data_IF_274876964411
#
_entry.id   IF_274876964411
#
_cell.length_a   1.000
_cell.length_b   1.000
_cell.length_c   1.000
_cell.angle_alpha   90.00
_cell.angle_beta   90.00
_cell.angle_gamma   90.00
#
_symmetry.space_group_name_H-M   'P 1'
#
loop_
_entity.id
_entity.type
_entity.pdbx_description
1 polymer ?
#
# COMPACT_ATOMS: atom_id res chain seq x y z
N UNK A 1 -10.35 -13.80 -41.36
CA UNK A 1 -11.02 -12.58 -40.40
C UNK A 1 -11.68 -13.21 -39.20
N UNK A 2 -12.29 -14.13 -39.77
CA UNK A 2 -13.06 -14.39 -38.65
C UNK A 2 -12.30 -15.29 -37.41
N UNK A 3 -11.59 -16.15 -37.96
CA UNK A 3 -10.77 -17.08 -36.74
C UNK A 3 -9.59 -16.04 -35.50
N UNK A 4 -9.34 -14.98 -36.14
CA UNK A 4 -8.53 -13.22 -35.64
C UNK A 4 -9.43 -12.86 -34.40
N UNK A 5 -10.64 -12.95 -34.97
CA UNK A 5 -11.16 -12.31 -33.37
C UNK A 5 -11.62 -13.56 -32.63
N UNK A 6 -12.21 -14.50 -33.02
CA UNK A 6 -12.46 -15.59 -32.03
C UNK A 6 -11.24 -15.71 -31.34
N UNK A 7 -9.96 -15.86 -31.85
CA UNK A 7 -8.50 -16.15 -30.65
C UNK A 7 -8.92 -14.74 -29.63
N UNK A 8 -8.64 -13.51 -30.28
CA UNK A 8 -9.14 -12.55 -29.54
C UNK A 8 -9.92 -12.40 -28.11
N UNK A 9 -11.20 -12.86 -28.53
CA UNK A 9 -12.49 -13.05 -27.80
C UNK A 9 -12.06 -14.30 -26.77
N UNK A 10 -11.29 -15.31 -26.91
CA UNK A 10 -10.45 -15.89 -26.09
C UNK A 10 -9.47 -15.94 -25.17
N UNK A 11 -8.84 -14.92 -25.14
CA UNK A 11 -7.33 -14.66 -24.95
C UNK A 11 -8.42 -13.18 -24.24
N UNK A 12 -9.36 -12.72 -24.30
CA UNK A 12 -9.88 -11.73 -23.26
C UNK A 12 -10.18 -11.69 -22.22
N UNK A 13 -11.24 -13.67 -21.98
CA UNK A 13 -11.70 -13.93 -21.24
C UNK A 13 -10.14 -14.56 -20.05
N UNK A 14 -9.32 -14.25 -20.50
CA UNK A 14 -8.01 -15.10 -19.38
C UNK A 14 -8.09 -13.96 -18.18
N UNK A 15 -7.93 -13.79 -17.27
CA UNK A 15 -7.83 -12.80 -15.82
C UNK A 15 -7.22 -12.23 -15.87
N UNK A 16 -6.92 -10.71 -15.49
CA UNK A 16 -5.86 -9.68 -15.96
C UNK A 16 -5.93 -9.49 -17.64
N UNK A 17 -6.50 -10.04 -18.44
CA UNK A 17 -5.76 -9.07 -19.92
C UNK A 17 -7.24 -8.25 -20.20
N UNK A 18 -6.70 -6.78 -20.42
CA UNK A 18 -7.42 -5.69 -20.89
C UNK A 18 -7.36 -5.37 -22.52
N UNK A 19 -6.54 -6.01 -23.08
CA UNK A 19 -6.68 -5.54 -24.85
C UNK A 19 -5.70 -6.65 -25.54
N UNK A 20 -6.11 -7.49 -26.65
CA UNK A 20 -5.96 -8.03 -27.10
C UNK A 20 -5.42 -7.85 -28.26
N UNK A 21 -4.14 -8.07 -29.75
CA UNK A 21 -4.68 -8.07 -30.94
C UNK A 21 -3.63 -9.24 -31.32
N UNK A 22 -4.43 -10.10 -31.88
CA UNK A 22 -3.66 -11.26 -32.42
C UNK A 22 -3.71 -11.14 -34.26
N UNK A 23 -2.50 -11.17 -34.96
CA UNK A 23 -1.81 -11.52 -36.44
C UNK A 23 -2.05 -12.82 -36.72
N UNK A 24 -2.90 -13.48 -38.07
CA UNK A 24 -2.49 -14.26 -38.15
C UNK A 24 -1.92 -14.62 -39.36
N UNK A 25 -1.27 -16.06 -39.30
CA UNK A 25 -0.87 -16.26 -40.78
C UNK A 25 -1.41 -17.27 -41.47
N UNK A 26 -2.40 -18.05 -42.80
CA UNK A 26 -2.62 -18.99 -42.72
C UNK A 26 -3.66 -19.46 -41.93
N UNK A 27 -4.53 -18.87 -41.35
CA UNK A 27 -5.38 -19.31 -39.96
C UNK A 27 -5.02 -19.72 -38.81
N UNK A 28 -3.36 -19.72 -38.98
CA UNK A 28 -2.41 -19.60 -37.49
C UNK A 28 -1.98 -18.56 -36.92
N UNK A 29 -1.86 -18.55 -35.17
CA UNK A 29 -1.54 -17.22 -34.42
C UNK A 29 -0.23 -16.97 -34.83
N UNK A 30 0.32 -15.67 -35.39
CA UNK A 30 1.89 -15.77 -35.70
C UNK A 30 2.04 -14.98 -34.61
N UNK A 31 1.48 -13.73 -34.07
CA UNK A 31 1.98 -12.85 -33.77
C UNK A 31 0.66 -12.51 -32.01
N UNK A 32 1.10 -12.44 -31.37
CA UNK A 32 -0.11 -11.97 -30.32
C UNK A 32 0.36 -11.24 -29.33
N UNK A 33 -0.08 -9.72 -29.58
CA UNK A 33 0.56 -8.72 -28.31
C UNK A 33 -0.73 -8.46 -27.25
N UNK A 34 -0.55 -8.88 -25.97
CA UNK A 34 -1.24 -8.97 -24.54
C UNK A 34 -0.87 -7.58 -24.61
N UNK A 35 -2.31 -6.55 -23.87
CA UNK A 35 -1.85 -5.47 -22.64
C UNK A 35 -2.64 -6.86 -21.28
N UNK A 36 -2.00 -6.30 -20.43
CA UNK A 36 -2.22 -7.02 -19.46
C UNK A 36 -1.94 -6.00 -18.00
N UNK A 37 -3.09 -6.07 -16.95
CA UNK A 37 -2.76 -5.19 -15.79
C UNK A 37 -1.30 -6.08 -14.93
N UNK A 38 -0.73 -5.49 -14.25
CA UNK A 38 0.33 -5.78 -13.32
C UNK A 38 -0.01 -7.07 -12.43
N UNK A 39 -0.94 -7.40 -12.41
CA UNK A 39 -1.48 -8.27 -11.04
C UNK A 39 -0.84 -9.94 -10.78
N UNK A 40 -0.21 -10.20 -12.27
CA UNK A 40 0.43 -11.56 -12.48
C UNK A 40 1.38 -11.48 -13.11
N UNK A 41 2.09 -12.77 -12.71
CA UNK A 41 3.43 -13.25 -13.55
C UNK A 41 3.35 -13.49 -14.93
N UNK A 42 3.85 -12.31 -16.26
CA UNK A 42 3.69 -12.46 -17.67
C UNK A 42 4.00 -14.33 -17.61
N UNK A 43 4.42 -14.92 -17.41
CA UNK A 43 5.07 -15.99 -18.07
C UNK A 43 3.94 -17.31 -17.45
N UNK A 44 2.52 -16.82 -16.52
CA UNK A 44 2.09 -17.41 -16.36
C UNK A 44 0.35 -17.34 -17.42
N UNK A 45 0.18 -15.80 -17.84
CA UNK A 45 -0.71 -14.93 -19.03
C UNK A 45 -0.23 -15.96 -19.85
N UNK A 46 0.81 -16.29 -20.35
CA UNK A 46 1.62 -16.87 -21.92
C UNK A 46 1.15 -18.56 -21.80
N UNK A 47 1.29 -18.72 -20.66
CA UNK A 47 0.62 -20.02 -20.38
C UNK A 47 -0.90 -20.52 -20.24
N UNK A 48 -1.23 -19.46 -19.92
CA UNK A 48 -2.93 -19.39 -20.12
C UNK A 48 -3.33 -19.00 -21.52
N UNK A 49 -2.83 -18.60 -22.12
CA UNK A 49 -2.72 -18.34 -23.98
C UNK A 49 -2.69 -19.53 -24.60
N UNK A 50 -1.34 -19.92 -24.37
CA UNK A 50 -1.02 -21.43 -25.18
C UNK A 50 -1.84 -22.18 -24.88
N UNK A 51 -2.58 -22.71 -23.77
CA UNK A 51 -3.78 -23.79 -23.07
C UNK A 51 -5.05 -23.48 -23.54
N UNK A 52 -5.52 -21.65 -23.54
CA UNK A 52 -6.87 -21.53 -24.08
C UNK A 52 -6.92 -21.73 -25.69
N UNK A 53 -5.81 -21.34 -26.67
CA UNK A 53 -5.68 -21.30 -28.27
C UNK A 53 -5.90 -22.92 -28.00
N UNK A 54 -4.93 -23.85 -27.30
CA UNK A 54 -4.94 -25.11 -27.54
C UNK A 54 -6.20 -25.73 -27.72
N UNK A 55 -6.92 -25.26 -26.79
CA UNK A 55 -8.19 -26.06 -26.27
C UNK A 55 -9.50 -25.88 -26.89
N UNK A 56 -9.22 -24.60 -27.10
CA UNK A 56 -10.50 -23.67 -28.22
C UNK A 56 -10.88 -23.76 -29.87
N UNK A 57 -9.28 -23.66 -29.80
CA UNK A 57 -9.00 -23.12 -31.61
C UNK A 57 -8.19 -24.90 -32.07
N UNK A 58 -7.46 -25.21 -31.45
CA UNK A 58 -6.44 -26.22 -31.71
C UNK A 58 -5.51 -26.13 -32.20
N UNK A 59 -4.85 -24.87 -32.27
CA UNK A 59 -3.62 -24.25 -32.53
C UNK A 59 -2.58 -24.20 -31.47
N UNK A 60 -1.56 -24.41 -32.16
CA UNK A 60 -0.28 -24.22 -31.16
C UNK A 60 0.67 -23.16 -31.70
N UNK A 61 0.71 -22.18 -30.41
CA UNK A 61 1.84 -20.84 -31.06
C UNK A 61 2.92 -20.89 -29.77
N UNK A 62 4.16 -20.67 -30.41
CA UNK A 62 5.32 -20.34 -29.75
C UNK A 62 4.89 -19.13 -28.73
N UNK A 63 5.63 -19.66 -27.40
CA UNK A 63 5.85 -18.46 -26.78
C UNK A 63 6.53 -17.34 -27.08
N UNK A 64 8.04 -17.15 -28.16
CA UNK A 64 8.29 -16.22 -28.72
C UNK A 64 7.46 -15.45 -28.85
N UNK A 65 6.43 -15.81 -29.74
CA UNK A 65 5.61 -14.68 -30.52
C UNK A 65 4.37 -14.26 -29.90
N UNK A 66 4.46 -14.30 -28.46
CA UNK A 66 3.66 -13.95 -27.57
C UNK A 66 4.58 -12.62 -26.92
N UNK A 67 4.37 -11.26 -27.28
CA UNK A 67 4.54 -10.35 -26.90
C UNK A 67 3.22 -9.79 -25.61
N UNK A 68 3.87 -9.53 -24.22
CA UNK A 68 2.89 -8.83 -23.18
C UNK A 68 3.68 -7.77 -22.82
N UNK A 69 2.57 -6.98 -23.21
CA UNK A 69 2.59 -5.03 -22.35
C UNK A 69 2.08 -5.17 -21.24
N UNK A 70 2.75 -5.26 -20.01
CA UNK A 70 2.27 -4.80 -18.92
C UNK A 70 1.70 -3.01 -18.51
N UNK A 71 0.56 -3.10 -18.84
CA UNK A 71 0.23 -1.93 -18.06
C UNK A 71 0.67 -1.60 -16.76
N UNK A 72 1.86 -0.55 -16.38
CA UNK A 72 1.85 -0.54 -15.16
C UNK A 72 0.33 -0.02 -14.43
N UNK A 73 -0.65 -0.38 -14.24
CA UNK A 73 -1.82 -0.20 -14.01
C UNK A 73 -1.72 1.00 -13.27
N UNK A 74 -2.27 2.65 -13.52
CA UNK A 74 -1.85 3.37 -13.05
C UNK A 74 -1.41 3.73 -11.70
N UNK A 75 0.07 3.41 -11.51
CA UNK A 75 0.57 3.18 -10.59
C UNK A 75 -0.29 3.43 -9.23
N UNK A 76 -1.15 2.78 -8.54
CA UNK A 76 -2.20 3.11 -7.46
C UNK A 76 -1.34 4.01 -6.47
N UNK A 77 -1.78 5.37 -6.82
CA UNK A 77 -1.03 6.07 -5.65
C UNK A 77 -1.56 5.42 -4.48
N UNK A 78 -0.63 5.21 -3.71
CA UNK A 78 -0.62 4.15 -2.73
C UNK A 78 -0.51 4.97 -1.78
N UNK A 79 -1.96 5.36 -1.04
CA UNK A 79 -2.35 6.51 -0.58
C UNK A 79 -1.64 6.73 0.88
N UNK A 80 -0.28 7.44 0.97
CA UNK A 80 0.32 7.06 1.82
C UNK A 80 0.80 8.45 2.58
N UNK A 81 0.26 8.36 4.09
CA UNK A 81 0.65 9.25 4.78
C UNK A 81 1.90 9.32 5.00
N UNK A 82 2.38 11.12 4.59
CA UNK A 82 3.94 11.39 4.43
C UNK A 82 4.13 12.48 5.79
N UNK A 83 4.80 12.32 6.73
CA UNK A 83 5.19 13.03 7.73
C UNK A 83 5.59 14.18 7.65
N UNK A 84 5.08 15.27 7.73
CA UNK A 84 5.89 16.51 7.26
C UNK A 84 6.71 17.18 8.74
N UNK A 85 6.09 17.46 9.77
CA UNK A 85 6.62 17.91 10.60
C UNK A 85 6.32 17.44 11.91
N UNK A 86 7.00 17.17 13.14
CA UNK A 86 7.06 17.00 14.55
C UNK A 86 7.43 17.99 15.12
N UNK A 87 6.70 18.11 15.99
CA UNK A 87 6.64 19.73 16.92
C UNK A 87 6.48 19.26 18.31
N UNK A 88 7.40 19.58 19.61
CA UNK A 88 7.84 19.49 20.58
C UNK A 88 7.64 20.44 21.40
N UNK A 89 6.86 20.97 22.62
CA UNK A 89 6.43 21.68 23.63
C UNK A 89 6.67 20.90 24.96
N UNK A 90 8.01 21.70 25.35
CA UNK A 90 7.93 21.14 26.91
C UNK A 90 7.61 22.26 28.02
N UNK A 91 7.02 22.12 28.79
CA UNK A 91 6.52 22.99 29.78
C UNK A 91 6.87 22.11 30.90
N UNK A 92 7.73 22.38 32.27
CA UNK A 92 7.79 21.81 33.72
C UNK A 92 8.19 19.95 33.59
N UNK A 93 6.63 20.00 33.99
CA UNK A 93 6.98 18.29 33.62
C UNK A 93 5.89 17.52 32.77
N UNK A 94 5.14 18.31 31.65
CA UNK A 94 4.85 18.32 30.62
C UNK A 94 4.91 18.59 29.69
N UNK A 95 5.03 17.59 28.40
CA UNK A 95 5.25 17.48 26.76
C UNK A 95 3.89 17.41 26.20
N UNK A 96 4.19 18.08 25.09
CA UNK A 96 2.99 18.34 23.97
C UNK A 96 3.72 18.02 22.75
N UNK A 97 3.04 17.27 22.07
CA UNK A 97 3.51 16.75 20.90
C UNK A 97 2.65 17.19 19.69
N UNK A 98 2.94 18.03 18.43
CA UNK A 98 1.84 17.97 17.57
C UNK A 98 2.65 17.53 16.15
N UNK A 99 1.73 16.74 15.76
CA UNK A 99 2.25 16.33 13.90
C UNK A 99 1.23 16.31 12.97
N UNK A 100 2.30 16.86 12.27
CA UNK A 100 1.75 16.86 10.62
C UNK A 100 1.72 15.61 9.77
N UNK A 101 0.69 15.61 9.12
CA UNK A 101 0.80 14.66 8.05
C UNK A 101 0.19 15.44 6.40
N UNK A 102 0.48 14.86 5.59
CA UNK A 102 0.24 15.16 4.10
C UNK A 102 -0.04 13.83 3.81
N UNK A 103 -1.50 13.99 2.90
CA UNK A 103 -2.19 13.05 1.52
C UNK A 103 -2.83 13.62 0.71
N UNK A 104 -1.92 13.76 -1.03
CA UNK A 104 -2.80 14.23 -2.08
C UNK A 104 -3.51 15.86 -1.55
N UNK A 105 -1.99 16.73 -1.11
CA UNK A 105 -2.21 18.27 -0.56
C UNK A 105 -3.20 18.80 0.05
N UNK A 106 -3.63 17.45 0.98
CA UNK A 106 -4.63 17.65 2.18
C UNK A 106 -4.01 17.45 3.29
N UNK A 107 -3.94 18.18 4.36
CA UNK A 107 -3.11 18.49 5.43
C UNK A 107 -4.17 17.97 7.07
N UNK A 108 -3.23 17.45 7.69
CA UNK A 108 -3.56 16.53 8.72
C UNK A 108 -2.84 16.64 10.22
N UNK A 109 -3.32 17.79 11.08
CA UNK A 109 -2.88 17.98 12.52
C UNK A 109 -3.33 16.88 13.69
N UNK A 110 -2.03 16.01 14.20
CA UNK A 110 -2.46 15.46 15.54
C UNK A 110 -1.71 16.19 16.68
N UNK A 111 -2.62 15.76 17.61
CA UNK A 111 -1.89 16.28 19.24
C UNK A 111 -1.77 15.28 20.06
N UNK A 112 -1.04 15.25 21.16
CA UNK A 112 -0.77 14.27 22.44
C UNK A 112 0.07 15.34 23.31
N UNK A 113 -0.78 15.08 24.66
CA UNK A 113 0.26 15.43 25.67
C UNK A 113 0.24 14.70 27.11
N UNK A 114 1.08 14.99 27.79
CA UNK A 114 1.27 14.20 28.67
C UNK A 114 2.78 14.49 29.58
N UNK A 115 3.28 13.59 30.53
CA UNK A 115 4.15 13.76 31.60
C UNK A 115 5.72 13.69 30.04
N UNK A 116 6.90 14.48 30.39
CA UNK A 116 7.89 14.66 29.87
C UNK A 116 8.88 14.03 30.01
N UNK A 117 8.44 12.76 30.62
CA UNK A 117 9.94 11.67 31.17
C UNK A 117 9.84 11.01 29.57
N UNK A 118 11.35 10.52 29.45
CA UNK A 118 11.50 10.00 27.95
C UNK A 118 10.84 9.05 27.52
N UNK A 119 10.78 8.05 28.19
CA UNK A 119 9.52 7.18 27.45
C UNK A 119 8.12 7.69 27.51
N UNK A 120 7.52 8.28 27.82
CA UNK A 120 6.28 9.33 27.33
C UNK A 120 6.35 9.70 26.46
N UNK A 121 7.55 10.58 25.98
CA UNK A 121 8.42 11.45 24.95
C UNK A 121 7.62 10.79 23.68
N UNK A 122 8.54 9.51 23.18
CA UNK A 122 7.89 8.33 22.27
C UNK A 122 7.08 8.11 21.90
N UNK A 123 5.92 7.69 23.40
CA UNK A 123 5.07 7.71 23.34
C UNK A 123 3.84 8.73 22.80
N UNK A 124 3.99 9.27 23.15
CA UNK A 124 3.45 10.62 22.91
C UNK A 124 3.57 11.51 21.31
N UNK A 125 4.50 10.90 21.07
CA UNK A 125 5.08 11.31 19.35
C UNK A 125 3.95 10.39 18.54
N UNK A 126 4.08 9.39 19.25
CA UNK A 126 2.91 7.98 18.36
C UNK A 126 1.74 8.42 18.32
N UNK A 127 1.29 8.92 19.20
CA UNK A 127 -0.16 9.06 19.86
C UNK A 127 -0.90 10.03 19.35
N UNK A 128 0.12 11.16 19.05
CA UNK A 128 -0.08 12.59 18.23
C UNK A 128 -0.51 12.13 16.51
N UNK A 129 0.87 11.37 16.45
CA UNK A 129 0.24 10.66 14.88
C UNK A 129 -0.54 10.07 14.64
N UNK A 130 -0.55 9.45 15.60
CA UNK A 130 -2.12 8.17 15.55
C UNK A 130 -3.26 9.22 15.54
N UNK A 131 -3.56 10.31 15.96
CA UNK A 131 -4.34 11.42 16.12
C UNK A 131 -4.62 12.14 14.94
N UNK A 132 -3.70 12.56 14.15
CA UNK A 132 -3.58 12.92 12.98
C UNK A 132 -3.76 11.70 11.50
N UNK A 133 -3.71 10.39 12.39
CA UNK A 133 -4.03 9.45 11.40
C UNK A 133 -6.06 9.23 11.38
N UNK A 134 -6.03 9.40 12.67
CA UNK A 134 -7.66 9.26 12.65
C UNK A 134 -8.55 10.25 12.15
N UNK A 135 -7.99 11.82 11.95
CA UNK A 135 -8.41 12.62 11.94
C UNK A 135 -8.67 12.54 10.29
N UNK A 136 -7.54 11.76 9.50
CA UNK A 136 -7.62 11.59 7.90
C UNK A 136 -8.41 11.18 7.60
N UNK A 137 -8.55 9.87 8.60
CA UNK A 137 -10.10 8.78 8.32
C UNK A 137 -11.25 9.36 8.84
N UNK A 138 -11.70 10.50 8.87
CA UNK A 138 -12.79 11.15 9.14
C UNK A 138 -13.42 10.67 10.37
N UNK A 139 -12.55 10.55 11.78
CA UNK A 139 -12.45 10.21 12.60
C UNK A 139 -13.61 8.52 13.25
N UNK A 140 -13.70 7.49 11.75
CA UNK A 140 -14.02 6.57 11.94
C UNK A 140 -13.70 5.31 12.35
N UNK A 141 -12.20 5.51 13.26
CA UNK A 141 -11.59 4.37 13.81
C UNK A 141 -11.08 5.15 14.78
N UNK A 142 -10.99 3.77 15.41
CA UNK A 142 -10.00 4.42 17.23
C UNK A 142 -8.99 3.35 17.14
N UNK A 143 -7.53 4.09 17.20
CA UNK A 143 -6.57 3.98 16.87
C UNK A 143 -5.71 4.37 18.32
N UNK A 144 -4.81 3.67 18.97
CA UNK A 144 -4.13 3.84 20.46
C UNK A 144 -2.55 2.43 20.45
N UNK A 145 -1.78 3.42 20.60
CA UNK A 145 -0.75 2.75 20.69
C UNK A 145 -0.39 1.76 21.76
N UNK A 146 -0.15 0.65 21.68
CA UNK A 146 -0.52 -0.99 22.36
C UNK A 146 1.02 -0.74 23.04
N UNK A 147 2.63 -0.59 22.68
CA UNK A 147 3.94 -0.44 23.01
C UNK A 147 4.53 0.15 21.87
N UNK A 148 5.48 1.25 22.72
CA UNK A 148 6.43 1.99 22.28
C UNK A 148 8.16 1.57 22.67
N UNK A 149 8.71 0.89 21.83
CA UNK A 149 10.41 0.38 22.47
C UNK A 149 11.16 0.99 21.59
N UNK A 150 12.05 1.48 22.11
CA UNK A 150 13.64 2.24 21.54
C UNK A 150 14.21 0.37 21.85
N UNK A 151 14.81 0.23 20.56
CA UNK A 151 15.95 -0.83 20.44
C UNK A 151 17.09 -0.65 19.63
N UNK A 152 18.26 -1.67 19.62
CA UNK A 152 19.51 -1.36 19.17
C UNK A 152 19.82 -2.42 18.24
N UNK A 153 19.55 -2.40 16.73
CA UNK A 153 19.81 -3.28 15.80
C UNK A 153 21.52 -3.04 15.66
N UNK A 154 22.34 -4.08 15.50
CA UNK A 154 23.43 -3.71 15.01
C UNK A 154 24.31 -2.50 15.98
N UNK A 155 24.56 -1.39 15.16
CA UNK A 155 24.88 -0.48 15.55
C UNK A 155 24.06 0.74 15.41
N UNK A 156 22.70 0.62 15.20
CA UNK A 156 21.70 1.54 14.95
C UNK A 156 20.50 1.09 15.92
N UNK A 157 20.39 2.32 16.84
CA UNK A 157 18.94 2.77 17.38
C UNK A 157 17.67 2.29 16.22
N UNK A 158 16.64 1.93 17.08
CA UNK A 158 15.49 2.01 16.04
C UNK A 158 14.46 1.76 17.12
N UNK A 159 13.13 2.68 16.68
CA UNK A 159 11.58 2.65 17.34
C UNK A 159 10.63 1.33 16.40
N UNK A 160 10.31 0.52 18.00
CA UNK A 160 9.55 -0.29 16.68
C UNK A 160 8.05 0.15 17.82
N UNK A 161 6.87 -0.13 17.43
CA UNK A 161 6.05 0.19 18.01
C UNK A 161 4.54 -0.67 17.55
N UNK A 162 3.56 -1.28 18.37
CA UNK A 162 2.35 -1.56 18.18
C UNK A 162 1.40 -0.63 18.56
N UNK A 163 0.44 -0.93 17.56
CA UNK A 163 -0.94 0.12 17.10
C UNK A 163 -1.75 -0.98 17.53
N UNK A 164 -2.71 -0.27 18.08
CA UNK A 164 -4.42 -0.97 17.91
C UNK A 164 -5.06 -0.55 17.00
N UNK A 165 -6.07 -1.01 16.16
CA UNK A 165 -6.65 -0.58 15.34
C UNK A 165 -8.20 -1.09 15.77
N UNK A 166 -9.10 -0.63 15.97
CA UNK A 166 -10.69 -0.90 16.74
C UNK A 166 -11.30 0.25 15.07
N UNK A 167 -12.26 -0.97 14.36
CA UNK A 167 -12.95 -0.77 13.42
C UNK A 167 -14.40 -1.88 13.17
N UNK A 168 -15.23 -1.43 13.29
CA UNK A 168 -16.81 -2.52 13.19
C UNK A 168 -16.40 -3.54 14.43
N UNK A 169 -16.15 -3.15 15.56
CA UNK A 169 -16.11 -4.11 16.65
C UNK A 169 -15.18 -5.16 16.95
N UNK A 170 -14.02 -4.61 15.91
CA UNK A 170 -12.98 -5.95 15.69
C UNK A 170 -11.81 -4.82 15.69
N UNK A 171 -11.06 -5.71 16.48
CA UNK A 171 -9.41 -5.30 16.97
C UNK A 171 -8.69 -6.23 16.15
N UNK A 172 -7.66 -5.51 15.48
CA UNK A 172 -6.23 -5.91 14.74
C UNK A 172 -5.18 -4.74 15.50
N UNK A 173 -4.30 -5.41 15.81
CA UNK A 173 -2.79 -4.93 16.13
C UNK A 173 -1.73 -5.24 14.74
N UNK A 174 -1.58 -3.97 14.58
CA UNK A 174 -0.29 -3.28 13.94
C UNK A 174 0.56 -3.00 14.22
N UNK A 175 2.18 -3.50 13.61
CA UNK A 175 3.12 -3.66 13.79
C UNK A 175 4.66 -2.16 13.32
N UNK A 176 4.99 -1.37 13.44
CA UNK A 176 5.88 -0.50 12.34
C UNK A 176 7.06 -0.06 13.12
N UNK A 177 7.95 -0.02 12.15
CA UNK A 177 9.62 0.45 13.28
C UNK A 177 10.05 1.53 12.20
N UNK A 178 10.97 2.10 12.61
CA UNK A 178 12.02 2.59 11.90
C UNK A 178 12.92 3.28 12.78
N UNK A 179 14.63 3.40 11.68
CA UNK A 179 15.37 3.74 12.33
C UNK A 179 15.67 5.19 12.66
N UNK A 180 16.12 5.10 14.13
CA UNK A 180 16.66 6.60 14.53
C UNK A 180 17.97 7.04 13.51
N UNK A 181 17.50 8.06 13.48
CA UNK A 181 18.91 9.30 13.11
C UNK A 181 18.64 10.42 13.94
N UNK A 182 18.03 11.69 13.45
CA UNK A 182 18.09 12.89 14.29
C UNK A 182 17.60 13.17 15.49
N UNK A 183 16.30 12.30 16.02
CA UNK A 183 15.41 13.05 16.66
C UNK A 183 14.26 11.30 16.89
N UNK A 184 14.35 11.09 18.31
CA UNK A 184 14.18 9.49 18.65
C UNK A 184 12.13 9.82 18.17
N UNK A 185 12.05 11.06 18.64
CA UNK A 185 10.56 11.30 18.67
C UNK A 185 10.25 11.25 17.14
N UNK A 186 10.88 12.08 16.41
CA UNK A 186 10.18 11.47 14.90
C UNK A 186 10.07 10.14 14.45
N UNK A 187 11.59 9.40 15.05
CA UNK A 187 11.37 8.20 14.32
C UNK A 187 10.38 7.47 15.42
N UNK A 188 9.77 7.76 16.25
CA UNK A 188 8.91 7.06 16.90
C UNK A 188 7.42 7.30 16.24
N UNK A 189 7.26 9.12 15.52
CA UNK A 189 6.10 8.62 14.85
C UNK A 189 6.59 8.03 13.29
N UNK A 190 7.53 8.14 12.53
CA UNK A 190 7.84 7.37 11.46
C UNK A 190 6.96 5.81 11.63
N UNK A 191 7.61 5.59 12.76
CA UNK A 191 7.36 4.12 13.32
C UNK A 191 5.90 4.04 13.23
N UNK A 192 5.01 5.12 13.97
CA UNK A 192 3.70 4.67 13.64
C UNK A 192 2.98 4.90 12.39
N UNK A 193 3.33 5.97 11.43
CA UNK A 193 2.92 5.63 10.27
C UNK A 193 3.40 4.60 9.45
N UNK A 194 4.67 3.69 9.66
CA UNK A 194 4.60 2.37 9.17
C UNK A 194 3.89 1.32 9.54
N UNK A 195 3.57 1.26 11.05
CA UNK A 195 2.37 0.48 11.26
C UNK A 195 1.14 1.05 10.32
N UNK A 196 0.44 2.07 10.10
CA UNK A 196 -0.70 2.17 9.76
C UNK A 196 -0.48 2.33 8.12
N UNK A 197 0.57 2.64 7.77
CA UNK A 197 0.05 3.02 6.05
C UNK A 197 -0.01 1.78 5.71
N UNK A 198 0.11 -0.11 5.69
CA UNK A 198 -0.21 -0.98 5.22
C UNK A 198 -1.65 -0.95 5.60
N UNK A 199 -2.36 -0.21 6.02
CA UNK A 199 -3.47 -0.74 5.99
C UNK A 199 -4.21 0.54 6.00
N UNK A 200 -3.93 1.80 5.30
CA UNK A 200 -4.50 2.70 5.71
C UNK A 200 -5.49 3.09 3.91
N UNK A 201 -4.81 2.54 2.90
CA UNK A 201 -5.56 2.82 1.87
C UNK A 201 -6.41 2.15 1.66
N UNK A 202 -6.89 0.61 2.42
CA UNK A 202 -8.22 -0.41 2.71
C UNK A 202 -9.10 0.35 3.62
N UNK A 203 -8.36 1.19 4.71
CA UNK A 203 -9.43 1.67 5.71
C UNK A 203 -9.95 3.02 4.95
N UNK A 204 -8.95 3.94 4.24
CA UNK A 204 -9.06 4.88 3.47
C UNK A 204 -10.77 4.38 2.22
N UNK A 205 -10.48 3.37 1.51
CA UNK A 205 -11.65 2.72 0.62
C UNK A 205 -12.71 2.48 1.36
N UNK A 206 -12.61 2.02 2.57
CA UNK A 206 -14.02 1.56 3.34
C UNK A 206 -14.54 2.76 3.84
N UNK A 207 -14.20 3.41 4.46
CA UNK A 207 -14.64 4.34 5.10
C UNK A 207 -14.92 5.46 4.13
N UNK A 208 -13.91 5.87 3.76
CA UNK A 208 -14.50 7.55 2.95
C UNK A 208 -15.09 7.09 1.38
N UNK A 209 -15.16 6.02 0.86
CA UNK A 209 -15.09 5.17 -0.31
C UNK A 209 -14.07 5.81 -1.36
N UNK A 210 -14.10 4.76 -2.69
CA UNK A 210 -13.45 5.57 -4.01
C UNK A 210 -13.50 6.47 -4.44
N UNK A 211 -12.61 7.38 -4.32
CA UNK A 211 -12.88 8.76 -5.11
C UNK A 211 -12.22 7.86 -6.64
#
# INVERSE_FOLDING_TARGET
MQSAREAEAIIRMIPDVEAVRVDLDDGTPREVHILAAAGRHPMQIVRDVESALAAKIGKRIDRRAISIAQLRGAREQAFRLALRAVQTRLSCDTAEFQVELALDGAEFVGRASGPASRANKLKLAVEATLDAVVRSLGNRVQLYAEGVVLTTIGDMDAVVTTVVLREGGREQVLTGGAFVWRDEAESAARAALAAVNRRYELLRRSLLGAV
#
